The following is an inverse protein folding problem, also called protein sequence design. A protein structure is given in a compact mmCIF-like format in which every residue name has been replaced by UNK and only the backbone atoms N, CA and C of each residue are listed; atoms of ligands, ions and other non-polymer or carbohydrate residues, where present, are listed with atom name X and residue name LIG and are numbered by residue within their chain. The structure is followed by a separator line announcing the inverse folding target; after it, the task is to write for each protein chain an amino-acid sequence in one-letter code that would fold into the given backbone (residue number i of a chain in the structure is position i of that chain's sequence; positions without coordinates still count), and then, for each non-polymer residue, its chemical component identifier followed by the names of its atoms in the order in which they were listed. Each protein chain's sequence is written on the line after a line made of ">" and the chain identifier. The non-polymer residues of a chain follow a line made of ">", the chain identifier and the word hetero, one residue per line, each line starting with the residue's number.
data_IF_834186688782
#
_entry.id   IF_834186688782
#
_cell.length_a   1.000
_cell.length_b   1.000
_cell.length_c   1.000
_cell.angle_alpha   90.00
_cell.angle_beta   90.00
_cell.angle_gamma   90.00
#
_symmetry.space_group_name_H-M   'P 1'
#
loop_
_entity.id
_entity.type
_entity.pdbx_description
1 polymer ?
#
# COMPACT_ATOMS: atom_id res chain seq x y z
N UNK A 1 -7.41 14.48 -15.49
CA UNK A 1 -8.93 13.47 -15.38
C UNK A 1 -8.71 13.63 -13.54
N UNK A 2 -9.79 13.82 -12.71
CA UNK A 2 -9.94 13.48 -11.58
C UNK A 2 -10.34 12.04 -11.35
N UNK A 3 -9.36 11.23 -10.55
CA UNK A 3 -9.93 9.87 -10.57
C UNK A 3 -11.15 9.35 -9.79
N UNK A 4 -12.07 10.87 -9.39
CA UNK A 4 -13.35 10.29 -9.00
C UNK A 4 -14.25 9.41 -9.96
N UNK A 5 -14.51 9.90 -11.24
CA UNK A 5 -15.19 9.76 -12.27
C UNK A 5 -14.72 7.96 -12.61
N UNK A 6 -14.13 7.65 -11.79
CA UNK A 6 -13.26 5.90 -12.04
C UNK A 6 -14.11 4.96 -10.85
N UNK A 7 -14.08 5.29 -9.81
CA UNK A 7 -14.72 4.66 -8.91
C UNK A 7 -15.95 4.80 -8.33
N UNK A 8 -16.73 3.69 -8.13
CA UNK A 8 -18.15 4.22 -7.15
C UNK A 8 -17.83 4.68 -5.85
N UNK A 9 -18.52 6.07 -5.26
CA UNK A 9 -18.46 5.94 -4.04
C UNK A 9 -18.83 5.21 -3.29
N UNK A 10 -18.22 5.46 -2.00
CA UNK A 10 -18.80 4.45 -0.58
C UNK A 10 -19.74 5.40 0.29
N UNK A 11 -20.69 5.76 0.39
CA UNK A 11 -21.49 6.24 1.69
C UNK A 11 -22.07 5.85 2.98
N UNK A 12 -21.94 4.34 3.04
CA UNK A 12 -21.63 4.11 4.31
C UNK A 12 -21.55 2.63 4.37
N UNK A 13 -22.17 1.96 3.37
CA UNK A 13 -21.94 0.40 3.26
C UNK A 13 -21.45 -0.15 1.89
N UNK A 14 -20.36 -1.44 1.85
CA UNK A 14 -20.32 -2.14 0.97
C UNK A 14 -20.36 -3.40 0.93
N UNK A 15 -20.48 -4.40 0.16
CA UNK A 15 -20.47 -5.63 0.19
C UNK A 15 -18.91 -6.64 -0.40
N UNK A 16 -18.34 -7.18 1.13
CA UNK A 16 -16.88 -7.84 0.22
C UNK A 16 -17.00 -8.55 1.72
N UNK A 17 -16.32 -9.92 0.83
CA UNK A 17 -15.53 -10.74 1.89
C UNK A 17 -14.39 -11.61 1.33
N UNK A 18 -12.79 -10.94 1.60
CA UNK A 18 -11.97 -11.56 1.06
C UNK A 18 -11.73 -13.29 1.04
N UNK A 19 -11.45 -13.63 -0.01
CA UNK A 19 -11.72 -15.08 -0.31
C UNK A 19 -9.99 -16.00 -0.09
N UNK A 20 -9.36 -15.43 0.11
CA UNK A 20 -7.88 -15.05 0.35
C UNK A 20 -7.40 -16.46 -1.29
N UNK A 21 -7.55 -15.63 -2.41
CA UNK A 21 -7.34 -16.39 -3.78
C UNK A 21 -6.11 -15.55 -3.87
N UNK A 22 -5.11 -14.99 -3.15
CA UNK A 22 -3.91 -14.49 -3.93
C UNK A 22 -3.54 -13.06 -4.81
N UNK A 23 -5.41 -13.10 -5.68
CA UNK A 23 -5.08 -12.36 -7.19
C UNK A 23 -4.68 -11.46 -6.88
N UNK A 24 -4.93 -10.02 -5.33
CA UNK A 24 -4.51 -8.85 -5.10
C UNK A 24 -2.91 -8.66 -5.32
N UNK A 25 -2.14 -10.06 -5.31
CA UNK A 25 -0.92 -10.51 -5.01
C UNK A 25 -0.38 -10.63 -5.75
N UNK A 26 -0.88 -10.29 -7.34
CA UNK A 26 -0.24 -11.20 -8.35
C UNK A 26 -0.52 -10.39 -9.76
N UNK A 27 0.36 -10.28 -10.45
CA UNK A 27 0.61 -9.13 -12.06
C UNK A 27 0.64 -8.09 -11.56
N UNK A 28 0.10 -6.89 -12.41
CA UNK A 28 0.35 -5.64 -12.36
C UNK A 28 0.19 -4.70 -11.36
N UNK A 29 -0.34 -4.99 -10.40
CA UNK A 29 -0.56 -4.98 -8.90
C UNK A 29 0.61 -3.61 -8.54
N UNK A 30 -0.24 -2.28 -8.46
CA UNK A 30 0.80 -1.20 -7.90
C UNK A 30 0.21 -0.76 -6.55
N UNK A 31 1.04 -1.25 -5.34
CA UNK A 31 0.53 -0.93 -4.23
C UNK A 31 2.15 0.12 -3.44
N UNK A 32 1.40 1.26 -3.80
CA UNK A 32 2.26 2.83 -3.03
C UNK A 32 2.34 2.36 -1.87
N UNK A 33 3.09 2.87 -0.68
CA UNK A 33 3.12 2.78 0.29
C UNK A 33 3.21 4.37 1.27
N UNK A 34 2.91 4.05 2.19
CA UNK A 34 3.18 5.48 3.44
C UNK A 34 4.21 5.24 3.89
N UNK A 35 4.56 6.65 4.88
CA UNK A 35 5.67 6.40 5.89
C UNK A 35 5.45 5.20 6.65
N UNK A 36 4.69 5.05 7.28
CA UNK A 36 3.85 4.16 8.47
C UNK A 36 3.67 2.71 7.84
N UNK A 37 3.48 2.13 6.66
CA UNK A 37 3.75 0.98 5.93
C UNK A 37 5.31 0.58 5.99
N UNK A 38 6.27 1.31 5.06
CA UNK A 38 7.76 0.87 5.52
C UNK A 38 8.11 0.90 7.00
N UNK A 39 7.67 2.09 8.05
CA UNK A 39 7.63 1.50 9.37
C UNK A 39 7.70 0.11 9.92
N UNK A 40 6.52 -0.44 9.62
CA UNK A 40 5.55 -1.48 9.62
C UNK A 40 5.88 -2.84 8.95
N UNK A 41 6.48 -2.26 7.79
CA UNK A 41 7.08 -3.56 6.59
C UNK A 41 8.75 -3.99 7.17
N UNK A 42 9.41 -2.87 7.54
CA UNK A 42 10.80 -2.97 7.81
C UNK A 42 11.14 -3.73 9.58
N UNK A 43 10.05 -3.57 10.40
CA UNK A 43 9.71 -4.69 11.77
C UNK A 43 9.17 -5.71 11.42
N UNK A 44 8.29 -5.98 10.50
CA UNK A 44 8.24 -7.47 10.25
C UNK A 44 9.33 -7.73 9.67
N UNK A 45 10.55 -7.31 9.02
CA UNK A 45 11.50 -7.92 8.05
C UNK A 45 12.58 -8.01 9.30
N UNK A 46 12.48 -7.14 10.87
CA UNK A 46 13.98 -7.04 11.53
C UNK A 46 14.92 -6.41 11.66
N UNK A 47 14.16 -5.81 10.32
CA UNK A 47 15.28 -4.07 10.09
C UNK A 47 15.34 -3.21 11.13
N UNK A 48 16.66 -2.48 11.25
CA UNK A 48 16.98 -1.32 12.17
C UNK A 48 16.31 0.09 11.77
N UNK A 49 16.04 -0.24 10.02
CA UNK A 49 15.93 0.62 9.26
C UNK A 49 14.90 0.85 8.02
N UNK A 50 14.23 1.42 7.87
CA UNK A 50 13.89 1.52 6.63
C UNK A 50 14.49 1.55 5.33
N UNK A 51 15.41 1.95 5.21
CA UNK A 51 16.46 2.13 4.50
C UNK A 51 16.60 0.55 3.63
N UNK A 52 17.00 -0.36 4.45
CA UNK A 52 16.55 -2.13 4.15
C UNK A 52 16.23 -2.37 3.14
N UNK A 53 14.97 -2.35 3.10
CA UNK A 53 13.49 -2.14 2.58
C UNK A 53 14.18 -1.86 0.71
N UNK A 54 14.70 -0.74 0.44
CA UNK A 54 15.63 -0.96 -0.48
C UNK A 54 16.49 -1.12 -0.81
N UNK A 55 17.57 -1.32 -0.49
CA UNK A 55 18.69 -2.39 -0.63
C UNK A 55 18.47 -3.73 -0.65
N UNK A 56 16.95 -4.11 0.25
CA UNK A 56 17.08 -5.50 -0.28
C UNK A 56 15.98 -6.00 -1.42
N UNK A 57 15.72 -4.73 -2.17
CA UNK A 57 14.92 -5.00 -2.90
C UNK A 57 13.61 -5.11 -3.00
N UNK A 58 13.16 -4.80 -1.86
CA UNK A 58 11.65 -5.13 -1.17
C UNK A 58 10.51 -4.09 -1.83
N UNK A 59 11.42 -3.05 -1.72
CA UNK A 59 10.48 -1.50 -2.50
C UNK A 59 11.16 -1.40 -3.28
N UNK A 60 10.88 -0.25 -4.29
CA UNK A 60 11.45 1.28 -5.41
C UNK A 60 10.76 1.90 -5.03
N UNK A 61 11.55 3.17 -5.85
CA UNK A 61 11.08 4.70 -5.43
C UNK A 61 10.02 4.58 -7.04
N UNK A 62 8.79 5.10 -7.23
CA UNK A 62 8.30 5.11 -8.91
C UNK A 62 7.93 6.50 -8.28
N UNK A 63 7.65 7.28 -9.50
CA UNK A 63 7.22 8.71 -9.40
C UNK A 63 5.58 8.60 -9.86
N UNK A 64 5.02 9.14 -8.43
CA UNK A 64 3.79 9.15 -7.96
C UNK A 64 2.81 10.24 -9.11
N UNK A 65 1.54 10.95 -8.22
CA UNK A 65 1.29 12.36 -8.40
C UNK A 65 2.11 13.46 -8.53
N UNK A 66 2.02 14.46 -9.59
CA UNK A 66 3.05 15.89 -9.26
C UNK A 66 4.29 15.26 -9.57
N UNK A 67 5.03 13.83 -9.96
CA UNK A 67 5.96 13.72 -10.36
C UNK A 67 7.09 13.44 -9.11
N UNK A 68 6.15 13.71 -7.99
CA UNK A 68 7.45 12.88 -6.77
C UNK A 68 7.34 11.50 -6.08
N UNK A 69 8.49 11.43 -6.05
CA UNK A 69 9.12 9.97 -5.61
C UNK A 69 8.11 9.53 -4.54
N UNK A 70 7.26 8.03 -5.02
CA UNK A 70 6.86 7.76 -3.73
C UNK A 70 7.35 6.08 -3.81
N UNK A 71 7.17 5.78 -2.46
CA UNK A 71 7.89 3.94 -2.24
C UNK A 71 6.26 3.22 -2.50
N UNK A 72 7.28 1.95 -3.57
CA UNK A 72 5.92 0.90 -3.80
C UNK A 72 6.77 -0.45 -3.43
N UNK A 73 6.00 -1.56 -3.35
CA UNK A 73 6.47 -3.05 -3.53
C UNK A 73 6.79 -2.68 -4.58
N UNK A 74 7.91 -3.48 -4.92
CA UNK A 74 8.75 -4.45 -5.67
C UNK A 74 8.12 -5.63 -5.96
N UNK A 75 7.18 -6.12 -6.94
CA UNK A 75 6.42 -7.43 -7.00
C UNK A 75 8.17 -8.16 -7.79
N UNK A 76 8.29 -9.60 -7.34
CA UNK A 76 8.96 -10.44 -8.27
C UNK A 76 7.94 -11.04 -9.31
N UNK A 77 9.36 -11.07 -10.18
CA UNK A 77 9.03 -11.53 -11.64
C UNK A 77 10.10 -13.25 -11.32
N UNK A 78 8.77 -14.09 -11.49
CA UNK A 78 9.55 -15.45 -11.86
C UNK A 78 10.05 -15.75 -13.66
N UNK A 79 11.15 -16.05 -13.58
CA UNK A 79 12.05 -15.91 -14.53
C UNK A 79 11.71 -17.62 -15.17
N UNK A 80 10.88 -17.63 -15.95
CA UNK A 80 10.84 -19.08 -16.31
C UNK A 80 12.19 -19.62 -17.06
N UNK A 81 12.71 -20.72 -16.99
CA UNK A 81 13.49 -21.26 -17.79
C UNK A 81 13.74 -21.61 -19.28
N UNK A 82 12.09 -21.29 -19.30
CA UNK A 82 11.78 -21.08 -21.03
C UNK A 82 11.38 -20.45 -21.76
N UNK A 83 12.60 -20.01 -22.68
CA UNK A 83 12.15 -18.70 -23.88
C UNK A 83 11.14 -18.27 -24.23
N UNK A 84 10.11 -18.65 -23.15
CA UNK A 84 8.67 -18.07 -23.98
C UNK A 84 8.58 -16.75 -23.93
N UNK A 85 8.78 -15.39 -24.85
CA UNK A 85 8.51 -14.37 -24.99
C UNK A 85 6.97 -13.78 -23.90
N UNK A 86 6.03 -14.96 -23.48
CA UNK A 86 4.74 -14.84 -23.07
C UNK A 86 4.63 -14.66 -21.60
N UNK A 87 4.73 -13.84 -20.91
CA UNK A 87 4.41 -12.80 -19.90
C UNK A 87 5.23 -14.00 -18.52
N UNK A 88 5.68 -13.02 -18.19
CA UNK A 88 6.62 -12.80 -16.74
C UNK A 88 5.58 -12.97 -15.89
N UNK A 89 4.98 -14.02 -15.21
CA UNK A 89 4.11 -13.70 -13.78
C UNK A 89 4.93 -13.14 -12.82
N UNK A 90 4.17 -11.73 -11.84
CA UNK A 90 4.58 -11.39 -11.04
C UNK A 90 3.77 -11.72 -10.43
N UNK A 91 4.29 -11.77 -9.17
CA UNK A 91 3.96 -11.48 -6.84
C UNK A 91 4.39 -10.85 -6.11
N UNK A 92 3.44 -10.14 -5.59
CA UNK A 92 4.06 -10.00 -4.09
C UNK A 92 4.96 -10.40 -3.41
N UNK A 93 6.41 -9.91 -3.10
CA UNK A 93 7.49 -10.78 -2.29
C UNK A 93 6.60 -11.35 -0.65
N UNK A 94 5.82 -11.04 -0.54
CA UNK A 94 4.91 -11.72 0.96
C UNK A 94 3.67 -12.25 0.49
N UNK A 95 3.54 -12.89 -0.81
CA UNK A 95 2.30 -13.89 -0.75
C UNK A 95 3.03 -15.03 -0.44
N UNK A 96 1.98 -16.04 0.36
CA UNK A 96 2.49 -16.98 0.48
C UNK A 96 1.21 -17.92 -0.28
N UNK A 97 1.02 -19.01 -0.94
CA UNK A 97 0.40 -19.95 -1.57
C UNK A 97 0.75 -21.58 -0.63
N UNK A 98 -0.13 -21.70 -0.23
CA UNK A 98 -0.67 -23.21 0.10
C UNK A 98 -2.15 -23.94 -0.25
N UNK A 99 -1.77 -25.15 -0.21
CA UNK A 99 -3.47 -25.76 -0.68
C UNK A 99 -3.65 -26.08 0.60
N UNK A 100 -5.09 -26.28 0.86
CA UNK A 100 -6.18 -26.58 1.74
C UNK A 100 -6.28 -28.06 1.61
N UNK A 101 -6.75 -28.92 2.87
CA UNK A 101 -7.26 -29.80 2.61
C UNK A 101 -8.20 -30.80 1.72
N UNK A 102 -8.96 -29.54 1.64
CA UNK A 102 -9.84 -29.61 0.23
C UNK A 102 -9.51 -29.47 -0.72
N UNK A 103 -8.36 -29.11 -1.23
CA UNK A 103 -7.30 -29.25 -2.44
C UNK A 103 -7.39 -27.53 -2.86
N UNK A 104 -8.03 -26.92 -2.71
CA UNK A 104 -8.07 -25.51 -2.82
C UNK A 104 -6.79 -24.64 -2.70
N UNK A 105 -6.36 -24.18 -3.41
CA UNK A 105 -4.87 -22.85 -3.26
C UNK A 105 -5.54 -22.08 -2.91
N UNK A 106 -4.77 -20.97 -1.40
CA UNK A 106 -5.04 -20.20 -0.89
C UNK A 106 -3.78 -19.26 -1.22
N UNK A 107 -4.25 -18.19 -0.98
CA UNK A 107 -2.81 -16.88 -1.26
C UNK A 107 -3.24 -15.72 0.18
N UNK A 108 -2.29 -16.22 0.99
CA UNK A 108 -1.93 -15.72 2.66
C UNK A 108 -0.51 -14.41 2.24
N UNK A 109 -0.84 -13.57 2.89
CA UNK A 109 0.04 -12.33 2.76
C UNK A 109 0.14 -12.59 4.20
N UNK A 110 2.10 -12.82 4.40
CA UNK A 110 2.68 -12.61 5.52
C UNK A 110 3.03 -11.51 6.29
N UNK A 111 2.60 -10.40 6.12
CA UNK A 111 1.81 -9.04 6.38
C UNK A 111 0.60 -9.05 7.26
N UNK A 112 -0.29 -9.97 7.47
CA UNK A 112 -1.47 -9.77 7.94
C UNK A 112 -1.32 -10.25 9.19
N UNK A 113 -1.33 -10.12 10.23
CA UNK A 113 -2.93 -9.26 10.32
C UNK A 113 -2.36 -7.35 10.15
N UNK A 114 -0.99 -7.82 10.77
CA UNK A 114 -0.32 -6.26 11.78
C UNK A 114 0.18 -5.49 11.15
N UNK A 115 1.35 -5.53 9.85
CA UNK A 115 2.26 -5.23 8.95
C UNK A 115 1.92 -4.98 7.71
N UNK A 116 0.61 -5.33 7.25
CA UNK A 116 0.18 -5.02 6.21
C UNK A 116 0.11 -3.40 5.57
N UNK A 117 0.78 -2.90 4.34
CA UNK A 117 0.22 -1.81 3.58
C UNK A 117 -1.70 -1.16 4.35
N UNK A 118 -1.61 0.22 4.58
CA UNK A 118 -2.95 0.48 4.86
C UNK A 118 -3.46 0.33 3.12
N UNK A 119 -3.13 0.80 2.31
CA UNK A 119 -4.54 0.42 0.84
C UNK A 119 -4.55 -1.15 0.71
N UNK A 120 -3.55 -2.55 1.17
CA UNK A 120 -3.98 -3.81 1.13
C UNK A 120 -5.16 -4.04 2.47
N UNK A 121 -4.90 -2.97 3.08
CA UNK A 121 -5.70 -3.47 4.82
C UNK A 121 -7.10 -2.26 4.53
N UNK A 122 -7.43 -1.85 3.62
CA UNK A 122 -8.70 -0.99 3.22
C UNK A 122 -9.46 -1.59 2.50
N UNK A 123 -8.78 -2.38 1.38
CA UNK A 123 -9.43 -3.21 0.15
C UNK A 123 -10.83 -4.01 0.74
N UNK A 124 -11.88 -3.37 0.01
CA UNK A 124 -11.82 -2.88 -1.51
C UNK A 124 -12.35 -1.39 -1.06
N UNK A 125 -12.07 -0.75 0.15
CA UNK A 125 -12.11 1.13 0.17
C UNK A 125 -10.62 1.42 -0.09
N UNK A 126 -10.66 1.98 -1.19
CA UNK A 126 -10.03 2.93 -1.59
C UNK A 126 -10.27 4.78 -0.95
N UNK A 127 -9.31 5.52 -1.15
CA UNK A 127 -9.24 6.88 -0.70
C UNK A 127 -8.67 8.14 -1.59
N UNK A 128 -9.50 8.82 -1.40
CA UNK A 128 -9.16 10.24 -2.65
C UNK A 128 -9.54 11.53 -1.29
N UNK A 129 -8.03 12.15 -1.65
CA UNK A 129 -7.77 13.06 -0.63
C UNK A 129 -7.92 14.33 -1.75
N UNK A 130 -8.32 15.59 -1.39
CA UNK A 130 -8.16 16.85 -2.21
C UNK A 130 -7.36 17.84 -1.26
N UNK A 131 -6.56 18.04 -0.55
CA UNK A 131 -5.22 18.77 0.10
C UNK A 131 -5.73 20.25 -0.07
N UNK A 132 -6.24 20.25 -1.56
CA UNK A 132 -6.74 22.20 -1.09
C UNK A 132 -8.04 22.32 -0.68
N UNK A 133 -8.85 21.24 -0.47
CA UNK A 133 -10.26 21.85 0.06
C UNK A 133 -10.66 21.17 1.75
N UNK A 134 -9.58 20.28 1.97
CA UNK A 134 -9.54 19.45 3.29
C UNK A 134 -10.42 18.60 3.24
N UNK A 135 -10.41 17.76 2.23
CA UNK A 135 -11.66 16.55 2.13
C UNK A 135 -11.25 15.59 1.72
N UNK A 136 -11.59 14.67 1.99
CA UNK A 136 -11.97 12.78 1.66
C UNK A 136 -12.95 12.18 1.57
N UNK A 137 -12.52 11.22 0.44
CA UNK A 137 -14.27 10.43 0.00
C UNK A 137 -13.57 9.06 -0.25
N UNK A 138 -14.30 8.19 -0.26
CA UNK A 138 -14.12 6.82 0.11
C UNK A 138 -14.53 6.13 -1.26
N UNK A 139 -13.69 5.15 -1.94
CA UNK A 139 -14.27 4.71 -3.50
C UNK A 139 -14.25 3.52 -3.01
N UNK A 140 -14.69 2.34 -3.88
CA UNK A 140 -15.05 0.82 -4.27
C UNK A 140 -14.14 0.57 -5.15
N UNK A 141 -12.83 0.32 -4.47
CA UNK A 141 -11.95 -0.12 -5.56
C UNK A 141 -11.51 -1.58 -5.83
N UNK A 142 -11.95 -2.54 -7.06
CA UNK A 142 -11.98 -3.59 -6.95
C UNK A 142 -10.77 -4.02 -6.73
N UNK A 143 -10.25 -5.17 -5.74
CA UNK A 143 -8.55 -5.49 -5.37
C UNK A 143 -8.06 -6.13 -6.57
N UNK A 144 -8.53 -6.44 -7.18
CA UNK A 144 -8.47 -7.09 -8.70
C UNK A 144 -9.44 -7.25 -9.31
N UNK A 145 -9.27 -7.48 -10.90
CA UNK A 145 -10.23 -7.71 -11.61
C UNK A 145 -11.32 -8.88 -11.73
N UNK A 146 -10.81 -9.89 -11.28
CA UNK A 146 -11.45 -11.29 -10.92
C UNK A 146 -11.41 -11.55 -9.65
N UNK A 147 -11.54 -10.73 -8.84
CA UNK A 147 -12.23 -10.82 -7.33
C UNK A 147 -13.33 -11.03 -6.85
N UNK A 148 -13.45 -12.48 -6.27
CA UNK A 148 -14.53 -13.05 -5.83
C UNK A 148 -15.13 -12.35 -4.59
N UNK A 149 -14.59 -11.74 -3.90
CA UNK A 149 -14.47 -11.39 -2.88
C UNK A 149 -15.79 -10.22 -2.95
N UNK A 150 -16.04 -9.58 -3.93
CA UNK A 150 -17.04 -8.58 -4.20
C UNK A 150 -18.16 -9.32 -4.45
N UNK A 151 -18.76 -10.47 -4.50
CA UNK A 151 -19.74 -10.84 -5.35
C UNK A 151 -20.10 -11.78 -3.36
N UNK A 152 -19.73 -11.30 -2.25
CA UNK A 152 -20.16 -11.53 -1.16
C UNK A 152 -21.19 -10.71 -0.68
N UNK A 153 -22.29 -11.44 0.14
CA UNK A 153 -23.48 -11.22 0.64
C UNK A 153 -22.94 -10.32 2.09
N UNK A 154 -21.96 -10.29 2.89
CA UNK A 154 -21.13 -9.58 3.77
C UNK A 154 -21.48 -8.17 3.84
N UNK A 155 -22.36 -7.65 4.20
CA UNK A 155 -22.53 -6.23 4.23
C UNK A 155 -21.81 -5.40 5.44
N UNK A 156 -20.31 -4.74 5.26
CA UNK A 156 -19.77 -4.16 6.04
C UNK A 156 -19.91 -2.34 5.46
N UNK A 157 -19.78 -1.88 7.21
CA UNK A 157 -19.39 -0.56 7.10
C UNK A 157 -18.70 0.38 7.04
N UNK A 158 -18.64 1.14 6.13
CA UNK A 158 -17.70 2.45 6.21
C UNK A 158 -16.86 2.66 6.75
N UNK A 159 -17.87 3.09 8.22
CA UNK A 159 -17.51 4.31 9.68
C UNK A 159 -16.80 2.90 10.38
N UNK A 160 -16.88 1.81 10.39
CA UNK A 160 -16.13 1.56 11.15
C UNK A 160 -14.43 0.83 11.09
N UNK A 161 -14.89 0.21 9.34
CA UNK A 161 -13.46 0.43 8.61
C UNK A 161 -12.74 1.12 9.02
N UNK A 162 -13.04 2.83 8.70
CA UNK A 162 -12.75 3.93 8.52
C UNK A 162 -11.71 4.44 10.06
N UNK A 163 -12.66 4.02 11.48
CA UNK A 163 -12.37 4.02 12.53
C UNK A 163 -11.49 3.40 12.85
N UNK A 164 -11.65 1.74 12.01
CA UNK A 164 -10.52 0.45 12.76
C UNK A 164 -9.00 1.27 12.29
N UNK A 165 -9.17 1.44 11.40
CA UNK A 165 -7.75 2.15 10.62
C UNK A 165 -7.43 3.85 10.80
N UNK A 166 -7.98 4.48 12.08
CA UNK A 166 -7.89 5.92 11.82
C UNK A 166 -6.67 6.31 12.02
N UNK A 167 -5.99 5.82 12.87
CA UNK A 167 -4.77 6.36 13.21
C UNK A 167 -3.67 6.38 12.40
N UNK A 168 -4.06 5.08 11.19
CA UNK A 168 -2.99 4.94 10.01
C UNK A 168 -3.59 5.88 8.99
N UNK A 169 -4.80 6.10 8.72
CA UNK A 169 -5.33 7.20 7.69
C UNK A 169 -4.77 9.18 8.26
N UNK A 170 -4.27 9.26 10.20
CA UNK A 170 -4.07 10.16 10.00
C UNK A 170 -2.62 10.63 9.62
N UNK A 171 -1.49 8.91 9.60
CA UNK A 171 -0.16 9.08 9.56
C UNK A 171 0.00 9.44 8.17
N UNK A 172 -1.01 8.64 6.73
CA UNK A 172 -1.13 8.91 5.81
C UNK A 172 -1.53 10.30 5.20
N UNK A 173 -2.84 11.11 5.97
CA UNK A 173 -2.51 12.35 5.69
C UNK A 173 -1.64 13.34 5.99
N UNK A 174 -0.80 13.13 7.07
CA UNK A 174 0.75 13.81 7.22
C UNK A 174 1.67 13.64 5.91
N UNK A 175 1.44 12.22 5.48
CA UNK A 175 2.17 11.84 4.28
C UNK A 175 1.99 12.31 3.09
N UNK A 176 0.76 12.84 2.95
CA UNK A 176 0.36 13.81 1.73
C UNK A 176 0.35 15.08 2.04
N UNK A 177 0.88 15.73 3.12
CA UNK A 177 1.10 17.07 3.19
C UNK A 177 2.88 16.86 2.80
N UNK A 178 3.27 16.12 3.36
CA UNK A 178 4.81 16.27 3.35
C UNK A 178 5.23 15.75 1.61
N UNK A 179 4.50 14.81 0.82
CA UNK A 179 4.41 14.87 -0.37
C UNK A 179 4.27 16.13 -1.33
N UNK A 180 3.24 17.04 -0.65
CA UNK A 180 3.08 18.57 -1.29
C UNK A 180 4.72 19.31 -1.42
N UNK A 181 5.04 19.42 0.30
CA UNK A 181 6.58 19.83 0.15
C UNK A 181 7.54 19.68 -0.57
N UNK A 182 7.49 18.20 -0.95
CA UNK A 182 8.52 17.63 -1.41
C UNK A 182 8.56 17.99 -3.07
N UNK A 183 7.65 18.53 -3.24
CA UNK A 183 6.61 18.73 -4.56
C UNK A 183 6.96 19.99 -4.99
N UNK A 184 7.08 20.94 -4.03
CA UNK A 184 7.32 22.60 -4.01
C UNK A 184 9.13 22.99 -3.94
N UNK A 185 9.65 21.84 -3.35
CA UNK A 185 11.03 21.90 -3.41
C UNK A 185 12.00 21.70 -4.31
N UNK A 186 11.26 20.61 -5.29
CA UNK A 186 12.46 19.81 -6.22
C UNK A 186 13.18 19.34 -5.64
N UNK A 187 12.93 18.26 -4.77
CA UNK A 187 14.11 17.92 -4.16
C UNK A 187 14.76 16.50 -5.17
N UNK A 188 15.80 16.19 -5.02
CA UNK A 188 16.70 15.07 -5.91
C UNK A 188 16.70 13.88 -5.11
N UNK A 189 16.03 12.75 -6.16
CA UNK A 189 15.83 11.38 -5.65
C UNK A 189 16.59 10.75 -4.46
N UNK A 190 17.97 11.13 -4.50
CA UNK A 190 18.80 10.79 -3.62
C UNK A 190 18.40 11.05 -2.20
N UNK A 191 18.00 12.70 -1.89
CA UNK A 191 17.85 13.68 -1.02
C UNK A 191 16.51 12.99 -0.58
N UNK A 192 15.58 13.00 -0.84
CA UNK A 192 14.01 12.23 -0.96
C UNK A 192 14.08 10.81 0.14
N UNK A 193 15.00 10.16 -0.20
CA UNK A 193 15.60 8.39 -0.27
C UNK A 193 16.19 8.72 1.22
N UNK A 194 17.30 9.56 1.58
CA UNK A 194 17.93 9.61 3.00
C UNK A 194 17.43 10.89 3.71
N UNK A 195 16.65 11.61 3.74
CA UNK A 195 15.55 12.48 4.50
C UNK A 195 14.20 12.22 4.75
N UNK A 196 13.83 11.42 3.93
CA UNK A 196 12.16 11.17 4.08
C UNK A 196 12.03 9.66 4.35
N UNK A 197 12.73 8.75 3.22
CA UNK A 197 12.38 7.24 3.28
C UNK A 197 13.48 6.13 4.15
N UNK A 198 14.22 7.06 4.69
CA UNK A 198 15.15 6.72 5.53
C UNK A 198 15.55 6.97 6.93
N UNK A 199 15.09 6.10 7.85
CA UNK A 199 14.65 6.19 8.76
C UNK A 199 14.88 4.87 10.10
N UNK A 200 15.26 5.49 11.38
CA UNK A 200 15.42 3.96 12.41
C UNK A 200 13.47 3.57 13.04
N UNK A 201 14.18 2.65 13.36
CA UNK A 201 12.11 2.02 13.49
C UNK A 201 12.45 1.34 14.97
N UNK A 202 13.37 1.58 15.54
CA UNK A 202 13.16 1.45 16.77
C UNK A 202 12.49 2.68 17.60
N UNK A 203 12.32 3.63 17.01
CA UNK A 203 12.13 4.49 17.55
C UNK A 203 10.16 4.87 17.07
N UNK A 204 9.57 5.61 18.24
CA UNK A 204 8.13 5.73 17.97
C UNK A 204 7.63 6.04 16.97
N UNK A 205 6.98 5.65 15.95
CA UNK A 205 6.42 6.54 14.58
C UNK A 205 6.01 7.70 14.65
N UNK A 206 5.36 8.56 15.73
CA UNK A 206 4.71 9.70 15.84
C UNK A 206 6.05 10.55 15.60
N UNK A 207 7.49 9.94 16.79
CA UNK A 207 8.02 11.31 16.83
C UNK A 207 9.00 11.25 15.29
N UNK A 208 9.40 9.77 14.76
CA UNK A 208 9.52 9.84 13.90
C UNK A 208 9.37 10.84 12.36
N UNK A 209 7.70 10.70 12.62
CA UNK A 209 7.14 11.54 11.46
C UNK A 209 7.30 12.79 11.76
N UNK A 210 6.85 13.36 12.74
CA UNK A 210 7.42 14.95 13.33
C UNK A 210 8.78 15.36 12.98
N UNK A 211 9.98 14.55 13.25
CA UNK A 211 11.15 14.98 12.63
C UNK A 211 11.37 15.19 11.48
N UNK A 212 10.54 14.13 10.34
CA UNK A 212 10.75 14.25 9.11
C UNK A 212 9.86 15.40 8.64
N UNK A 213 8.67 15.95 8.99
CA UNK A 213 7.86 16.97 8.96
C UNK A 213 8.69 18.41 9.48
N UNK A 214 9.44 18.62 10.15
CA UNK A 214 10.42 19.82 10.61
C UNK A 214 11.77 19.95 9.90
N UNK A 215 11.99 18.62 8.71
CA UNK A 215 12.89 18.76 8.11
C UNK A 215 12.85 18.96 6.49
N UNK A 216 11.32 19.50 6.26
CA UNK A 216 10.69 20.00 5.14
C UNK A 216 10.26 21.48 5.34
#
# INVERSE_FOLDING_TARGET
>A
MPLLNQFPRISEHFNFKCTMCGNCCTGDQKVHLNLYDLYKMARFKNFASTRQLLIKQIITLVKGQNNVFVPMIKFKRLISRKKSSDLPFTFCPFLLNSIEDDGQLKGYCQLHPRHKPLICSLAPVGRVVDLDKDSEEFVFVKPAPDCNGVESNEKVSLSATVNHYKTELDYEMRFFKILRSISERNLEKNEIIENIYSFNVEEPFPEILTRIENSL
#
